data_IF_242417916368
#
_entry.id   IF_242417916368
#
_cell.length_a   1.000
_cell.length_b   1.000
_cell.length_c   1.000
_cell.angle_alpha   90.00
_cell.angle_beta   90.00
_cell.angle_gamma   90.00
#
_symmetry.space_group_name_H-M   'P 1'
#
loop_
_entity.id
_entity.type
_entity.pdbx_description
1 polymer ?
#
# COMPACT_ATOMS: atom_id res chain seq x y z
N UNK A 1 0.55 -13.00 19.17
CA UNK A 1 -0.41 -11.99 17.63
C UNK A 1 -1.52 -12.62 18.35
N UNK A 2 -2.62 -11.33 17.58
CA UNK A 2 -3.32 -11.77 17.46
C UNK A 2 -3.90 -11.28 15.68
N UNK A 3 -4.77 -11.75 15.34
CA UNK A 3 -5.39 -12.07 13.75
C UNK A 3 -5.88 -10.22 13.31
N UNK A 4 -5.85 -9.76 12.16
CA UNK A 4 -6.17 -8.72 11.51
C UNK A 4 -5.29 -7.68 12.43
N UNK A 5 -3.90 -7.29 12.24
CA UNK A 5 -3.38 -6.23 13.11
C UNK A 5 -3.35 -5.27 12.06
N UNK A 6 -4.28 -4.80 12.44
CA UNK A 6 -3.73 -3.18 11.86
C UNK A 6 -3.15 -1.98 12.24
N UNK A 7 -2.07 -1.81 11.45
CA UNK A 7 -0.40 -0.88 12.05
C UNK A 7 -0.26 -0.22 10.27
N UNK A 8 0.25 0.75 10.63
CA UNK A 8 0.80 1.66 10.11
C UNK A 8 2.15 1.35 8.72
N UNK A 9 3.11 0.22 9.60
CA UNK A 9 3.58 -0.50 9.06
C UNK A 9 3.62 -1.11 7.72
N UNK A 10 2.51 -1.42 7.12
CA UNK A 10 1.94 -1.85 6.18
C UNK A 10 1.57 -1.08 4.96
N UNK A 11 1.32 0.58 5.32
CA UNK A 11 1.58 1.39 4.29
C UNK A 11 2.83 2.48 4.16
N UNK A 12 3.63 2.63 5.15
CA UNK A 12 4.51 3.75 5.12
C UNK A 12 5.52 3.37 4.51
N UNK A 13 6.23 2.15 4.34
CA UNK A 13 7.23 1.98 3.58
C UNK A 13 7.26 1.84 1.86
N UNK A 14 5.74 1.47 1.58
CA UNK A 14 5.75 1.55 0.25
C UNK A 14 5.04 2.78 -0.13
N UNK A 15 4.23 3.29 0.62
CA UNK A 15 4.35 4.94 -0.05
C UNK A 15 4.96 6.21 -0.08
N UNK A 16 6.06 6.07 1.01
CA UNK A 16 6.97 6.73 0.90
C UNK A 16 8.34 6.28 -0.72
N UNK A 17 8.17 4.75 -0.22
CA UNK A 17 9.52 4.15 -1.69
C UNK A 17 8.62 4.95 -2.74
N UNK A 18 7.47 4.19 -3.33
CA UNK A 18 6.68 4.76 -4.15
C UNK A 18 6.97 6.28 -4.76
N UNK A 19 6.55 7.29 -3.88
CA UNK A 19 6.61 8.45 -3.89
C UNK A 19 8.01 9.08 -4.24
N UNK A 20 8.67 8.62 -3.48
CA UNK A 20 10.33 8.84 -3.91
C UNK A 20 10.91 8.18 -4.98
N UNK A 21 10.55 6.97 -5.80
CA UNK A 21 10.93 6.24 -6.94
C UNK A 21 10.41 7.49 -7.81
N UNK A 22 9.61 8.01 -7.75
CA UNK A 22 8.99 8.89 -8.96
C UNK A 22 9.03 10.39 -8.81
N UNK A 23 9.90 10.68 -7.60
CA UNK A 23 9.45 12.13 -7.27
C UNK A 23 8.37 13.03 -6.93
N UNK A 24 7.43 12.21 -6.72
CA UNK A 24 6.11 12.92 -6.82
C UNK A 24 6.07 14.48 -5.36
N UNK A 25 5.99 15.69 -5.98
CA UNK A 25 5.92 16.60 -5.46
C UNK A 25 4.79 16.78 -3.81
N UNK A 26 4.19 15.78 -4.20
CA UNK A 26 3.23 15.57 -3.03
C UNK A 26 2.56 14.25 -3.03
N UNK A 27 2.37 13.88 -1.15
CA UNK A 27 1.26 12.82 -1.18
C UNK A 27 -0.24 13.20 -1.67
N UNK A 28 -1.04 12.65 -2.24
CA UNK A 28 -2.30 12.44 -2.95
C UNK A 28 -3.12 12.19 -2.16
N UNK A 29 -4.49 12.08 -2.22
CA UNK A 29 -5.44 11.43 -1.83
C UNK A 29 -5.66 10.43 -2.56
N UNK A 30 -5.37 9.80 -4.07
CA UNK A 30 -5.30 9.00 -5.13
C UNK A 30 -3.71 8.13 -4.89
N UNK A 31 -2.99 8.32 -4.32
CA UNK A 31 -2.11 7.93 -3.89
C UNK A 31 -2.27 6.89 -2.46
N UNK A 32 -3.46 7.75 -1.41
CA UNK A 32 -3.63 7.15 0.10
C UNK A 32 -4.72 6.02 -0.61
N UNK A 33 -5.59 6.21 -1.54
CA UNK A 33 -6.75 5.15 -2.05
C UNK A 33 -5.87 3.77 -2.75
N UNK A 34 -5.01 4.29 -3.44
CA UNK A 34 -4.24 2.92 -4.31
C UNK A 34 -3.19 2.26 -3.23
N UNK A 35 -3.01 2.85 -2.38
CA UNK A 35 -2.25 1.94 -1.10
C UNK A 35 -3.00 1.25 -0.38
N UNK A 36 -4.17 1.50 -0.02
CA UNK A 36 -5.02 0.75 0.45
C UNK A 36 -5.86 -0.41 -0.53
N UNK A 37 -6.11 0.12 -1.57
CA UNK A 37 -6.25 -0.96 -2.77
C UNK A 37 -5.22 -2.08 -2.87
N UNK A 38 -4.02 -1.35 -3.34
CA UNK A 38 -2.85 -2.47 -3.23
C UNK A 38 -3.03 -3.63 -1.89
N UNK A 39 -2.97 -2.56 -0.43
CA UNK A 39 -2.57 -3.89 0.92
C UNK A 39 -4.09 -4.60 0.72
N UNK A 40 -5.48 -4.03 0.06
CA UNK A 40 -6.34 -4.88 0.52
C UNK A 40 -6.17 -6.29 -0.92
N UNK A 41 -5.55 -5.81 -1.76
CA UNK A 41 -5.24 -6.73 -2.76
C UNK A 41 -4.13 -8.12 -3.04
N UNK A 42 -3.50 -7.54 -1.67
CA UNK A 42 -2.54 -8.70 -1.14
C UNK A 42 -3.17 -9.98 -0.73
N UNK A 43 -4.65 -9.37 0.21
CA UNK A 43 -5.34 -10.35 0.87
C UNK A 43 -5.69 -11.21 -0.13
N UNK A 44 -6.43 -10.82 -1.35
CA UNK A 44 -7.08 -11.26 -3.04
C UNK A 44 -8.28 -12.27 -2.06
N UNK A 45 -8.30 -13.65 -2.85
CA UNK A 45 -9.05 -14.83 -2.73
C UNK A 45 -9.00 -15.45 -1.11
N UNK A 46 -7.50 -15.12 -0.36
CA UNK A 46 -7.19 -15.69 0.70
C UNK A 46 -8.30 -14.98 1.84
N UNK A 47 -9.38 -14.35 1.84
CA UNK A 47 -10.17 -13.54 2.57
C UNK A 47 -10.81 -14.72 3.75
N UNK A 48 -10.16 -14.52 4.51
CA UNK A 48 -11.20 -15.55 6.02
C UNK A 48 -11.32 -13.87 7.14
N UNK A 49 -12.38 -14.47 7.41
CA UNK A 49 -12.97 -13.93 9.32
C UNK A 49 -11.58 -13.20 9.95
N UNK A 50 -10.54 -13.90 10.27
CA UNK A 50 -9.10 -13.96 10.72
C UNK A 50 -7.49 -12.98 10.09
N UNK A 51 -8.33 -13.19 8.65
CA UNK A 51 -7.58 -12.43 7.22
C UNK A 51 -8.28 -11.70 6.75
N UNK A 52 -8.61 -10.48 7.37
CA UNK A 52 -9.37 -9.52 6.58
C UNK A 52 -8.03 -8.95 6.06
N UNK A 53 -6.68 -8.45 7.04
CA UNK A 53 -5.51 -7.48 6.51
C UNK A 53 -4.20 -8.12 6.71
N UNK A 54 -3.37 -8.47 5.49
CA UNK A 54 -1.80 -8.91 5.50
C UNK A 54 -1.37 -8.59 6.85
N UNK A 55 -0.45 -9.30 7.40
CA UNK A 55 0.51 -9.34 8.08
C UNK A 55 1.72 -8.06 8.16
N UNK A 56 1.81 -7.32 8.74
CA UNK A 56 2.90 -6.04 8.47
C UNK A 56 4.42 -6.80 7.96
N UNK A 57 4.36 -8.37 7.89
CA UNK A 57 5.88 -9.28 7.51
C UNK A 57 5.63 -9.49 6.36
N UNK A 58 4.33 -9.47 5.88
CA UNK A 58 4.05 -10.32 4.38
C UNK A 58 4.75 -8.88 3.44
N UNK A 59 5.95 -9.82 2.99
CA UNK A 59 6.92 -9.61 1.70
C UNK A 59 6.70 -8.47 0.31
N UNK A 60 5.39 -9.42 0.21
CA UNK A 60 4.11 -8.73 -0.84
C UNK A 60 3.76 -7.60 -0.64
N UNK A 61 3.64 -6.64 0.53
CA UNK A 61 2.99 -5.54 0.40
C UNK A 61 3.38 -4.30 0.24
N UNK A 62 5.05 -4.49 0.58
CA UNK A 62 5.59 -3.01 0.39
C UNK A 62 5.76 -2.77 -1.03
N UNK A 63 6.21 -4.29 -1.81
CA UNK A 63 6.41 -4.33 -3.09
C UNK A 63 4.81 -3.55 -3.84
N UNK A 64 3.92 -4.15 -3.51
CA UNK A 64 2.69 -3.93 -3.94
C UNK A 64 2.15 -2.20 -3.79
N UNK A 65 2.37 -2.21 -2.33
CA UNK A 65 1.85 -0.32 -2.20
C UNK A 65 3.21 0.41 -3.23
N UNK A 66 4.25 -0.03 -3.23
CA UNK A 66 5.18 0.97 -4.12
C UNK A 66 5.10 1.13 -5.51
N UNK A 67 4.71 -0.10 -6.23
CA UNK A 67 4.07 -0.09 -7.23
C UNK A 67 2.64 1.03 -7.79
N UNK A 68 1.85 0.70 -6.72
CA UNK A 68 0.32 1.36 -6.83
C UNK A 68 0.63 3.13 -6.50
N UNK A 69 1.21 3.09 -5.45
CA UNK A 69 1.78 4.99 -5.02
C UNK A 69 2.05 5.49 -6.31
N UNK A 70 3.35 4.50 -7.08
CA UNK A 70 4.15 5.21 -8.19
C UNK A 70 3.09 6.02 -9.53
N UNK A 71 2.64 4.66 -9.94
CA UNK A 71 1.32 4.97 -10.59
C UNK A 71 0.42 5.89 -10.21
N UNK A 72 -0.01 5.65 -9.35
CA UNK A 72 -0.73 6.79 -8.62
C UNK A 72 -0.69 8.26 -8.50
N UNK A 73 0.98 8.60 -8.71
CA UNK A 73 1.34 9.52 -8.53
C UNK A 73 1.72 9.98 -9.71
N UNK A 74 2.18 8.94 -10.62
CA UNK A 74 2.03 9.69 -12.44
C UNK A 74 0.72 10.42 -12.99
N UNK A 75 -0.53 9.45 -12.45
CA UNK A 75 -2.14 9.95 -12.92
C UNK A 75 -2.30 10.84 -12.30
N UNK A 76 -2.00 11.22 -11.05
CA UNK A 76 -2.50 12.48 -10.01
C UNK A 76 -1.65 13.77 -11.10
N UNK A 77 -0.76 13.42 -12.00
CA UNK A 77 0.06 14.47 -12.36
C UNK A 77 1.39 15.21 -11.16
N UNK A 78 1.69 14.45 -10.28
CA UNK A 78 2.40 15.01 -9.54
C UNK A 78 4.32 14.40 -9.52
N UNK A 79 4.00 13.14 -10.03
CA UNK A 79 5.31 12.50 -9.97
C UNK A 79 6.40 13.12 -11.57
#
# INVERSE_FOLDING_TARGET
>A
DFPNQINNVLAFPGIFAGALKVRASRITEGMKIAAADAIAGVVGDELAADYVIPSPFDARVAAAVTAAVAAAAKADGVA
#
